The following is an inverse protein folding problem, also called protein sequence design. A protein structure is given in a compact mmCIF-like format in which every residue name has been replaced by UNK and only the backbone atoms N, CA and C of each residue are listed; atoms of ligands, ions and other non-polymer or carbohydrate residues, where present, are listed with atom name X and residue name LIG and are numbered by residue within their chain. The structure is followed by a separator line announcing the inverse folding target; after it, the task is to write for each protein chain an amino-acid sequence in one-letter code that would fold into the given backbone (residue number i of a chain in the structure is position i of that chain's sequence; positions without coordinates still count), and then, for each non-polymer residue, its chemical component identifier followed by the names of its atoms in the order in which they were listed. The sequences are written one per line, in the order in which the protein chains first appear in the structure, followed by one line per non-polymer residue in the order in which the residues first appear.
data_IF_965199238605
#
_entry.id   IF_965199238605
#
_cell.length_a   1.000
_cell.length_b   1.000
_cell.length_c   1.000
_cell.angle_alpha   90.00
_cell.angle_beta   90.00
_cell.angle_gamma   90.00
#
_symmetry.space_group_name_H-M   'P 1'
#
loop_
_entity.id
_entity.type
_entity.pdbx_description
1 polymer ?
#
# COMPACT_ATOMS: atom_id res chain seq x y z
N UNK A 1 0.40 50.20 -24.14
CA UNK A 1 -0.52 49.23 -25.48
C UNK A 1 0.74 48.68 -26.02
N UNK A 2 -0.36 47.06 -25.93
CA UNK A 2 0.45 45.75 -26.58
C UNK A 2 2.07 45.98 -27.09
N UNK A 3 2.92 45.32 -26.14
CA UNK A 3 3.79 43.94 -27.18
C UNK A 3 3.15 42.78 -26.31
N UNK A 4 3.33 41.22 -27.14
CA UNK A 4 2.72 39.77 -26.45
C UNK A 4 4.38 40.09 -26.78
N UNK A 5 4.57 38.83 -25.78
CA UNK A 5 6.01 38.32 -25.89
C UNK A 5 5.35 36.64 -25.41
N UNK A 6 5.55 35.67 -25.98
CA UNK A 6 5.24 34.39 -26.11
C UNK A 6 6.15 33.42 -25.36
N UNK A 7 5.37 33.74 -24.24
CA UNK A 7 6.13 32.49 -23.58
C UNK A 7 5.90 30.77 -24.35
N UNK A 8 7.22 30.56 -24.41
CA UNK A 8 6.83 28.45 -24.60
C UNK A 8 6.36 27.71 -23.50
N UNK A 9 5.22 27.53 -23.79
CA UNK A 9 4.76 26.29 -22.80
C UNK A 9 5.78 25.09 -23.20
N UNK A 10 6.38 24.82 -21.67
CA UNK A 10 7.17 23.98 -21.35
C UNK A 10 6.84 22.28 -21.37
N UNK A 11 7.24 21.99 -22.90
CA UNK A 11 6.59 20.83 -23.72
C UNK A 11 7.01 19.37 -23.08
N UNK A 12 6.60 18.73 -21.84
CA UNK A 12 7.00 17.58 -21.05
C UNK A 12 5.85 17.11 -20.51
N UNK A 13 4.52 16.93 -21.04
CA UNK A 13 3.65 16.35 -20.67
C UNK A 13 3.58 15.10 -21.83
N UNK A 14 4.74 14.11 -21.05
CA UNK A 14 4.69 12.79 -21.74
C UNK A 14 3.45 12.28 -21.50
N UNK A 15 2.64 11.48 -22.16
CA UNK A 15 1.58 10.85 -21.64
C UNK A 15 1.86 9.86 -20.85
N UNK A 16 2.50 9.83 -19.67
CA UNK A 16 2.84 8.78 -18.95
C UNK A 16 1.09 7.45 -19.43
N UNK A 17 1.60 6.76 -20.11
CA UNK A 17 0.83 5.14 -19.81
C UNK A 17 0.57 5.07 -18.79
N UNK A 18 -0.45 4.90 -18.17
CA UNK A 18 -0.77 4.17 -16.69
C UNK A 18 -1.76 3.07 -17.31
N UNK A 19 -1.35 2.15 -15.99
CA UNK A 19 -2.49 0.69 -16.13
C UNK A 19 -3.91 1.52 -15.87
N UNK A 20 -4.81 0.53 -17.14
CA UNK A 20 -6.27 1.11 -16.70
C UNK A 20 -6.70 0.65 -15.58
N UNK A 21 -8.09 1.22 -15.14
CA UNK A 21 -8.19 1.33 -14.14
C UNK A 21 -8.56 -0.12 -13.53
N UNK A 22 -8.47 -0.50 -11.92
CA UNK A 22 -8.87 -1.68 -11.93
C UNK A 22 -10.13 -2.27 -11.93
N UNK A 23 -10.27 -3.74 -12.57
CA UNK A 23 -11.36 -4.03 -12.93
C UNK A 23 -12.25 -3.94 -11.56
N UNK A 24 -13.19 -3.55 -11.48
CA UNK A 24 -14.16 -3.39 -10.23
C UNK A 24 -14.56 -5.32 -10.18
N UNK A 25 -14.84 -5.36 -9.00
CA UNK A 25 -15.43 -6.28 -9.22
C UNK A 25 -16.99 -7.05 -10.10
N UNK A 26 -17.61 -7.59 -9.81
CA UNK A 26 -18.91 -7.92 -11.12
C UNK A 26 -19.93 -7.23 -9.94
N UNK A 27 -20.89 -6.38 -10.79
CA UNK A 27 -22.31 -6.00 -9.69
C UNK A 27 -22.57 -7.42 -8.41
N UNK A 28 -23.17 -6.97 -7.62
CA UNK A 28 -23.64 -8.37 -6.43
C UNK A 28 -25.19 -7.47 -6.24
N UNK A 29 -25.63 -9.13 -6.48
CA UNK A 29 -27.12 -8.67 -6.24
C UNK A 29 -27.44 -8.33 -4.64
N UNK A 30 -28.83 -7.92 -4.27
CA UNK A 30 -29.13 -7.73 -3.25
C UNK A 30 -29.13 -8.92 -2.63
N UNK A 31 -29.62 -10.45 -2.75
CA UNK A 31 -29.32 -12.00 -1.78
C UNK A 31 -27.93 -12.08 -2.26
N UNK A 32 -26.36 -11.48 -2.29
CA UNK A 32 -25.45 -12.46 -2.86
C UNK A 32 -24.86 -12.44 -1.88
N UNK A 33 -24.29 -13.97 -1.40
CA UNK A 33 -23.50 -14.98 -0.40
C UNK A 33 -22.25 -14.20 0.17
N UNK A 34 -21.86 -14.48 0.94
CA UNK A 34 -20.25 -13.90 1.19
C UNK A 34 -19.35 -14.61 0.68
N UNK A 35 -19.64 -16.00 0.18
CA UNK A 35 -18.69 -16.44 -0.44
C UNK A 35 -18.82 -15.97 -1.86
N UNK A 36 -19.79 -15.64 -2.81
CA UNK A 36 -19.51 -14.76 -4.35
C UNK A 36 -19.10 -13.20 -4.07
N UNK A 37 -19.17 -12.64 -2.67
CA UNK A 37 -18.90 -11.38 -2.20
C UNK A 37 -16.88 -11.76 -2.75
N UNK A 38 -16.98 -12.74 -2.03
CA UNK A 38 -15.22 -12.89 -1.94
C UNK A 38 -14.46 -13.37 -3.41
N UNK A 39 -15.38 -14.47 -3.61
CA UNK A 39 -14.67 -14.87 -4.94
C UNK A 39 -15.09 -13.75 -6.19
N UNK A 40 -15.92 -12.69 -6.35
CA UNK A 40 -15.82 -11.64 -7.13
C UNK A 40 -14.95 -10.93 -7.29
N UNK A 41 -14.89 -10.60 -5.55
CA UNK A 41 -13.35 -9.66 -5.20
C UNK A 41 -12.21 -10.22 -5.30
N UNK A 42 -11.48 -11.20 -5.37
CA UNK A 42 -10.66 -12.39 -5.67
C UNK A 42 -10.46 -12.23 -7.31
N UNK A 43 -11.43 -12.82 -8.18
CA UNK A 43 -11.17 -12.17 -9.18
C UNK A 43 -10.76 -11.30 -10.36
N UNK A 44 -11.26 -9.66 -9.48
CA UNK A 44 -10.51 -8.73 -10.12
C UNK A 44 -9.68 -8.29 -9.31
N UNK A 45 -9.13 -8.85 -8.77
CA UNK A 45 -7.63 -8.97 -7.75
C UNK A 45 -6.43 -9.64 -9.03
N UNK A 46 -7.21 -10.50 -9.42
CA UNK A 46 -6.45 -11.84 -10.03
C UNK A 46 -6.36 -10.85 -11.34
N UNK A 47 -7.42 -10.15 -12.08
CA UNK A 47 -6.98 -9.75 -13.21
C UNK A 47 -6.04 -8.68 -12.95
N UNK A 48 -6.32 -7.59 -11.51
CA UNK A 48 -5.04 -6.59 -11.75
C UNK A 48 -3.54 -7.39 -11.73
N UNK A 49 -3.58 -8.49 -11.00
CA UNK A 49 -2.09 -9.03 -10.68
C UNK A 49 -1.74 -9.33 -12.09
N UNK A 50 -2.56 -9.99 -13.22
CA UNK A 50 -1.91 -9.97 -14.55
C UNK A 50 -1.84 -9.35 -15.04
N UNK A 51 -2.75 -8.21 -15.05
CA UNK A 51 -2.14 -6.77 -15.57
C UNK A 51 -1.21 -6.01 -15.34
N UNK A 52 -0.51 -5.90 -13.80
CA UNK A 52 0.23 -5.18 -13.47
C UNK A 52 1.53 -6.04 -13.82
N UNK A 53 1.71 -7.17 -13.59
CA UNK A 53 2.65 -8.09 -14.40
C UNK A 53 2.74 -8.08 -16.02
N UNK A 54 1.61 -7.62 -16.80
CA UNK A 54 2.35 -7.54 -18.11
C UNK A 54 2.58 -6.03 -18.01
N UNK A 55 2.27 -4.83 -17.43
CA UNK A 55 2.78 -3.67 -18.20
C UNK A 55 4.30 -3.66 -17.39
N UNK A 56 4.64 -4.30 -16.18
CA UNK A 56 5.74 -4.41 -15.88
C UNK A 56 6.98 -5.09 -17.07
N UNK A 57 6.78 -5.69 -17.45
CA UNK A 57 7.07 -6.40 -18.38
C UNK A 57 7.30 -5.49 -20.11
N UNK A 58 6.33 -4.42 -20.16
CA UNK A 58 6.48 -3.32 -20.74
C UNK A 58 6.90 -2.33 -20.16
N UNK A 59 7.61 -1.98 -18.92
CA UNK A 59 8.03 -0.58 -18.49
C UNK A 59 7.35 0.55 -18.68
N UNK A 60 5.88 -0.48 -18.14
CA UNK A 60 5.05 0.99 -17.62
C UNK A 60 4.61 1.11 -16.16
N UNK A 61 4.88 2.65 -16.52
CA UNK A 61 5.23 3.55 -15.13
C UNK A 61 4.20 3.20 -13.96
N UNK A 62 4.53 2.97 -12.65
CA UNK A 62 3.78 2.77 -11.51
C UNK A 62 3.47 1.61 -11.42
N UNK A 63 3.50 0.23 -12.49
CA UNK A 63 2.93 -0.91 -12.57
C UNK A 63 3.29 -2.01 -11.56
N UNK A 64 4.42 -1.66 -10.89
CA UNK A 64 5.21 -2.45 -9.75
C UNK A 64 4.36 -2.04 -8.26
N UNK A 65 3.78 -0.65 -8.47
CA UNK A 65 2.96 -0.05 -7.27
C UNK A 65 1.81 -0.91 -7.33
N UNK A 66 1.21 -1.06 -8.60
CA UNK A 66 -0.15 -1.54 -8.95
C UNK A 66 0.00 -3.11 -8.37
N UNK A 67 1.15 -3.71 -8.99
CA UNK A 67 1.19 -5.16 -8.64
C UNK A 67 1.50 -5.51 -6.81
N UNK A 68 2.11 -4.71 -6.51
CA UNK A 68 2.17 -4.81 -4.83
C UNK A 68 0.84 -4.15 -4.19
N UNK A 69 -0.33 -3.41 -4.84
CA UNK A 69 -1.32 -3.00 -4.00
C UNK A 69 -2.26 -4.26 -4.61
N UNK A 70 -2.28 -4.98 -5.18
CA UNK A 70 -3.23 -6.29 -6.17
C UNK A 70 -2.74 -7.67 -4.84
N UNK A 71 -1.24 -7.57 -4.74
CA UNK A 71 -0.54 -8.62 -4.02
C UNK A 71 -1.15 -8.29 -2.70
N UNK A 72 -1.40 -7.05 -2.04
CA UNK A 72 -1.63 -6.81 -0.45
C UNK A 72 -3.15 -6.89 -0.10
N UNK A 73 -4.20 -6.15 -1.21
CA UNK A 73 -5.36 -6.70 -1.22
C UNK A 73 -5.98 -8.23 -1.27
N UNK A 74 -5.38 -8.74 -2.32
CA UNK A 74 -5.45 -10.33 -2.05
C UNK A 74 -5.09 -10.72 -1.19
N UNK A 75 -3.88 -10.97 -0.04
CA UNK A 75 -3.42 -11.27 0.56
C UNK A 75 -4.77 -10.95 2.45
N UNK A 76 -5.00 -9.73 2.08
CA UNK A 76 -5.81 -9.24 3.10
C UNK A 76 -7.32 -9.79 2.82
N UNK A 77 -7.79 -9.85 1.47
CA UNK A 77 -9.37 -10.65 1.22
C UNK A 77 -8.85 -11.85 2.22
N UNK A 78 -7.79 -12.95 1.86
CA UNK A 78 -7.77 -14.69 2.36
C UNK A 78 -7.68 -14.21 3.92
N UNK A 79 -6.74 -13.49 4.32
CA UNK A 79 -6.37 -13.55 5.17
C UNK A 79 -7.68 -13.05 6.20
N UNK A 80 -8.60 -12.11 5.95
CA UNK A 80 -10.20 -11.74 6.80
C UNK A 80 -10.87 -13.13 6.66
N UNK A 81 -11.05 -13.28 5.47
CA UNK A 81 -12.30 -14.21 5.49
C UNK A 81 -11.93 -15.80 4.83
N UNK A 82 -10.58 -15.84 5.68
CA UNK A 82 -10.10 -17.58 5.82
C UNK A 82 -11.20 -18.27 6.29
N UNK A 83 -12.22 -18.04 7.50
CA UNK A 83 -13.27 -18.89 7.84
C UNK A 83 -14.62 -19.24 6.56
N UNK A 84 -14.16 -18.73 5.65
CA UNK A 84 -14.91 -18.83 4.24
C UNK A 84 -14.81 -19.84 3.58
N UNK A 85 -13.86 -20.41 3.42
CA UNK A 85 -12.83 -21.43 2.43
C UNK A 85 -12.53 -23.04 3.42
N UNK A 86 -13.00 -24.23 2.51
CA UNK A 86 -12.79 -25.05 3.23
C UNK A 86 -11.43 -25.51 3.08
N UNK A 87 -10.33 -25.70 2.57
CA UNK A 87 -9.16 -25.64 2.43
C UNK A 87 -8.48 -24.43 2.91
N UNK A 88 -8.14 -24.65 3.96
CA UNK A 88 -7.69 -23.54 5.67
C UNK A 88 -5.80 -23.88 5.17
N UNK A 89 -5.38 -25.04 4.58
CA UNK A 89 -4.29 -25.40 4.34
C UNK A 89 -3.87 -24.16 2.88
N UNK A 90 -4.63 -24.76 2.06
CA UNK A 90 -4.17 -23.78 0.80
C UNK A 90 -4.14 -21.79 0.87
N UNK A 91 -5.04 -22.22 1.32
CA UNK A 91 -4.93 -20.14 2.10
C UNK A 91 -3.77 -19.75 2.60
N UNK A 92 -3.46 -20.91 3.66
CA UNK A 92 -2.75 -20.22 4.65
C UNK A 92 -1.21 -20.42 3.44
N UNK A 93 -0.73 -21.42 2.82
CA UNK A 93 0.21 -21.44 1.44
C UNK A 93 -0.26 -20.16 0.43
N UNK A 94 -1.31 -19.94 -0.24
CA UNK A 94 -1.51 -18.56 -0.69
C UNK A 94 -1.03 -17.07 0.00
N UNK A 95 -1.41 -17.04 1.75
CA UNK A 95 -1.25 -15.81 2.18
C UNK A 95 0.38 -15.95 2.57
N UNK A 96 1.05 -16.75 2.79
CA UNK A 96 2.46 -16.94 2.62
C UNK A 96 3.54 -16.80 1.68
N UNK A 97 2.66 -17.15 0.17
CA UNK A 97 3.37 -16.70 -0.93
C UNK A 97 3.60 -15.15 -1.88
N UNK A 98 1.96 -14.78 -1.31
CA UNK A 98 1.50 -13.25 -1.76
C UNK A 98 2.49 -12.45 -0.93
N UNK A 99 3.18 -12.96 0.65
CA UNK A 99 3.40 -11.90 1.35
C UNK A 99 4.72 -12.49 1.00
N UNK A 100 5.72 -13.56 0.56
CA UNK A 100 6.77 -12.77 0.04
C UNK A 100 7.10 -12.21 -1.52
N UNK A 101 6.34 -12.88 -2.14
CA UNK A 101 6.03 -11.68 -3.46
C UNK A 101 5.73 -10.17 -2.83
N UNK A 102 5.09 -9.78 -2.21
CA UNK A 102 4.81 -8.61 -1.54
C UNK A 102 5.82 -8.13 -0.76
N UNK A 103 7.15 -8.59 -0.22
CA UNK A 103 8.39 -8.03 0.24
C UNK A 103 9.23 -8.12 -0.73
N UNK A 104 9.23 -8.50 -2.02
CA UNK A 104 10.30 -8.30 -3.51
C UNK A 104 9.91 -6.93 -3.70
N UNK A 105 7.88 -7.01 -4.00
CA UNK A 105 7.79 -5.25 -4.92
C UNK A 105 8.09 -4.61 -3.75
N UNK A 106 7.80 -4.34 -2.65
CA UNK A 106 7.75 -3.69 -1.43
C UNK A 106 9.14 -2.52 -1.62
N UNK A 107 10.59 -3.41 -1.93
CA UNK A 107 11.56 -3.14 -2.07
C UNK A 107 11.79 -1.73 -2.81
N UNK A 108 11.66 -1.85 -4.40
CA UNK A 108 11.35 -0.97 -5.14
C UNK A 108 10.51 0.52 -4.73
N UNK A 109 9.09 0.01 -3.89
CA UNK A 109 9.00 1.45 -3.95
C UNK A 109 9.51 1.96 -2.93
N UNK A 110 10.09 1.26 -1.88
CA UNK A 110 10.47 2.09 -0.57
C UNK A 110 11.12 2.81 -1.05
N UNK A 111 12.31 2.36 -2.31
CA UNK A 111 13.16 3.40 -2.69
C UNK A 111 12.75 4.15 -3.31
N UNK A 112 11.85 4.22 -4.07
CA UNK A 112 11.05 5.53 -5.26
C UNK A 112 10.38 6.22 -4.52
N UNK A 113 10.32 5.98 -3.02
CA UNK A 113 9.42 6.93 -2.28
C UNK A 113 10.38 7.89 -1.69
N UNK A 114 11.63 7.34 -0.94
CA UNK A 114 12.80 7.73 -0.87
C UNK A 114 13.47 8.55 -1.41
N UNK A 115 13.47 8.09 -3.02
CA UNK A 115 14.24 9.04 -4.31
C UNK A 115 13.45 10.25 -4.15
N UNK A 116 12.04 10.39 -4.31
CA UNK A 116 10.59 11.19 -4.49
C UNK A 116 10.66 12.19 -3.59
N UNK A 117 10.82 12.03 -2.43
CA UNK A 117 11.34 13.15 -1.04
C UNK A 117 12.59 13.39 -0.84
N UNK A 118 13.87 12.84 -0.95
CA UNK A 118 15.08 13.18 -1.11
C UNK A 118 15.20 14.32 -2.30
N UNK A 119 14.84 14.23 -3.57
CA UNK A 119 15.04 15.00 -4.67
C UNK A 119 13.83 16.57 -4.34
N UNK A 120 12.52 15.67 -3.88
CA UNK A 120 11.81 17.22 -3.21
C UNK A 120 12.66 18.11 -2.29
N UNK A 121 13.38 17.48 -1.47
CA UNK A 121 13.77 18.36 -0.01
C UNK A 121 15.21 18.98 -0.93
N UNK A 122 15.91 18.61 -2.11
CA UNK A 122 16.69 19.20 -2.70
C UNK A 122 16.52 20.59 -3.03
N UNK A 123 15.47 20.03 -3.47
CA UNK A 123 14.66 21.33 -4.05
C UNK A 123 14.11 22.29 -3.60
N UNK A 124 13.98 21.94 -2.66
CA UNK A 124 13.53 22.90 -1.59
C UNK A 124 14.20 23.84 -0.43
N UNK A 125 15.79 23.43 -0.57
CA UNK A 125 16.87 23.49 0.04
C UNK A 125 17.52 24.84 -0.73
N UNK A 126 18.30 25.84 -0.06
CA UNK A 126 19.07 27.40 -0.93
C UNK A 126 20.25 26.76 -1.33
N UNK A 127 20.62 26.75 -2.38
CA UNK A 127 21.96 26.54 -2.79
C UNK A 127 23.63 26.49 -2.31
N UNK A 128 23.47 27.18 -0.89
CA UNK A 128 24.52 27.46 -0.18
C UNK A 128 24.71 26.01 0.51
N UNK A 129 23.30 25.47 0.97
CA UNK A 129 22.81 24.31 2.13
C UNK A 129 23.65 23.15 1.01
N UNK A 130 23.57 23.29 -0.26
CA UNK A 130 24.02 22.13 -1.04
C UNK A 130 25.98 22.07 -1.30
N UNK A 131 26.17 20.90 -0.03
CA UNK A 131 27.52 20.86 0.23
C UNK A 131 28.28 19.45 -0.54
N UNK A 132 28.80 19.84 -1.99
CA UNK A 132 29.13 18.71 -2.70
C UNK A 132 28.41 18.36 -3.86
N UNK A 133 28.74 17.42 -4.90
CA UNK A 133 27.80 16.91 -5.59
C UNK A 133 26.59 16.29 -5.58
N UNK A 134 26.05 16.29 -4.43
CA UNK A 134 24.76 15.97 -3.92
C UNK A 134 23.94 15.38 -4.70
N UNK A 135 23.40 16.06 -5.85
CA UNK A 135 22.40 15.60 -6.62
C UNK A 135 22.74 14.32 -7.72
N UNK A 136 24.11 14.53 -7.87
CA UNK A 136 25.04 13.05 -8.82
C UNK A 136 24.94 11.83 -7.38
N UNK A 137 25.42 12.21 -6.36
CA UNK A 137 25.25 11.02 -5.31
C UNK A 137 23.99 10.26 -5.06
N UNK A 138 23.28 11.04 -5.21
CA UNK A 138 21.25 10.43 -4.88
C UNK A 138 20.77 9.80 -6.47
N UNK A 139 21.17 10.45 -7.23
CA UNK A 139 21.01 9.89 -8.80
C UNK A 139 21.88 8.40 -8.72
N UNK A 140 23.28 8.15 -8.33
CA UNK A 140 24.08 7.16 -8.58
C UNK A 140 23.65 6.05 -7.31
N UNK A 141 23.40 6.49 -6.14
CA UNK A 141 22.51 5.56 -4.97
C UNK A 141 21.47 5.41 -5.52
N UNK A 142 20.32 5.77 -6.04
CA UNK A 142 18.96 5.40 -6.26
C UNK A 142 19.11 4.67 -7.89
N UNK A 143 20.03 4.91 -8.71
CA UNK A 143 20.02 4.35 -9.89
C UNK A 143 20.54 2.68 -9.60
N UNK A 144 21.54 1.95 -8.86
CA UNK A 144 21.92 1.37 -8.29
C UNK A 144 20.97 0.46 -7.68
N UNK A 145 20.15 1.30 -6.48
CA UNK A 145 19.04 0.90 -5.74
C UNK A 145 17.97 0.24 -6.83
N UNK A 146 17.28 1.16 -7.59
CA UNK A 146 16.27 0.31 -8.54
C UNK A 146 16.49 -0.21 -9.50
N UNK A 147 17.93 -0.58 -9.92
CA UNK A 147 18.67 -1.74 -10.79
C UNK A 147 18.31 -3.10 -10.28
N UNK A 148 18.75 -2.86 -8.88
CA UNK A 148 18.48 -4.06 -8.12
C UNK A 148 17.32 -4.77 -7.69
N UNK A 149 16.40 -3.32 -7.40
CA UNK A 149 15.28 -4.24 -7.26
C UNK A 149 14.28 -4.41 -8.69
N UNK A 150 14.54 -3.65 -9.59
CA UNK A 150 14.30 -3.96 -11.30
C UNK A 150 14.48 -5.70 -11.32
N UNK A 151 15.79 -6.37 -10.89
CA UNK A 151 16.06 -7.42 -11.05
C UNK A 151 15.48 -8.40 -10.32
N UNK A 152 15.61 -8.12 -9.14
CA UNK A 152 14.80 -8.89 -8.00
C UNK A 152 13.43 -8.88 -8.36
N UNK A 153 12.61 -8.31 -8.75
CA UNK A 153 11.75 -8.47 -9.26
C UNK A 153 10.91 -8.98 -10.59
N UNK A 154 11.90 -9.20 -11.29
CA UNK A 154 11.57 -10.03 -12.39
C UNK A 154 11.95 -11.61 -12.29
N UNK A 155 12.89 -11.44 -11.45
CA UNK A 155 13.17 -13.27 -11.43
C UNK A 155 12.24 -13.48 -10.48
N UNK A 156 11.75 -12.78 -9.45
CA UNK A 156 10.41 -13.10 -8.71
C UNK A 156 9.46 -13.56 -9.43
N UNK A 157 9.10 -12.16 -10.53
CA UNK A 157 8.08 -12.89 -11.53
C UNK A 157 8.24 -14.01 -12.78
N UNK A 158 9.29 -14.09 -12.62
CA UNK A 158 9.69 -15.49 -13.86
C UNK A 158 10.14 -16.76 -13.27
N UNK A 159 9.72 -16.56 -11.79
CA UNK A 159 10.35 -17.48 -11.16
C UNK A 159 9.16 -18.90 -10.95
N UNK A 160 9.60 -20.65 -11.10
CA UNK A 160 8.41 -21.41 -10.83
C UNK A 160 7.68 -21.29 -9.92
N UNK A 161 8.33 -20.66 -8.65
CA UNK A 161 6.90 -20.32 -7.79
C UNK A 161 6.21 -19.18 -7.79
N UNK A 162 6.36 -18.01 -8.23
CA UNK A 162 5.50 -17.42 -8.99
C UNK A 162 4.53 -18.15 -10.03
N UNK A 163 4.56 -18.40 -10.47
CA UNK A 163 3.71 -19.23 -11.87
C UNK A 163 3.15 -20.33 -11.18
N UNK A 164 3.62 -20.74 -10.26
CA UNK A 164 2.77 -21.88 -8.95
C UNK A 164 1.62 -21.42 -8.38
N UNK A 165 1.85 -20.01 -7.54
CA UNK A 165 0.93 -19.20 -6.62
C UNK A 165 -0.08 -18.83 -7.56
N UNK A 166 0.34 -18.75 -8.65
CA UNK A 166 -0.87 -17.77 -9.85
C UNK A 166 -1.98 -18.92 -10.41
N UNK A 167 -1.25 -20.35 -10.54
CA UNK A 167 -2.28 -21.25 -11.58
C UNK A 167 -3.05 -21.64 -9.94
N UNK A 168 -2.55 -21.75 -8.72
CA UNK A 168 -3.30 -22.58 -7.62
C UNK A 168 -4.23 -21.15 -7.17
N UNK A 169 -4.13 -19.59 -7.52
CA UNK A 169 -4.84 -19.43 -7.21
C UNK A 169 -5.76 -18.73 -8.41
N UNK A 170 -5.62 -18.83 -9.84
CA UNK A 170 -6.21 -18.83 -10.89
C UNK A 170 -7.36 -20.49 -10.36
N UNK A 171 -7.05 -21.68 -10.13
CA UNK A 171 -8.20 -22.95 -9.59
C UNK A 171 -9.04 -22.34 -8.58
N UNK A 172 -8.28 -22.01 -7.37
CA UNK A 172 -9.57 -21.74 -5.96
C UNK A 172 -10.53 -20.14 -6.92
N UNK A 173 -9.65 -19.36 -7.31
CA UNK A 173 -10.85 -17.99 -7.98
C UNK A 173 -12.03 -18.96 -8.96
N UNK A 174 -12.02 -19.89 -10.11
CA UNK A 174 -12.61 -20.32 -10.13
C UNK A 174 -13.41 -21.22 -9.67
N UNK A 175 -13.14 -22.50 -9.14
CA UNK A 175 -14.19 -22.99 -8.16
C UNK A 175 -13.47 -23.13 -6.46
N UNK A 176 -14.15 -21.97 -5.91
CA UNK A 176 -13.92 -21.92 -4.62
C UNK A 176 -14.37 -23.12 -3.57
N UNK A 177 -13.90 -23.99 -2.92
CA UNK A 177 -14.12 -24.81 -1.91
C UNK A 177 -14.43 -24.02 -0.41
N UNK A 178 -16.00 -23.72 -0.18
CA UNK A 178 -16.32 -23.12 0.58
C UNK A 178 -16.91 -23.55 2.16
N UNK A 179 -17.37 -22.83 2.90
CA UNK A 179 -17.56 -23.29 4.24
C UNK A 179 -18.90 -22.85 4.24
N UNK A 180 -20.09 -23.81 4.92
CA UNK A 180 -21.18 -23.08 5.20
C UNK A 180 -21.56 -21.53 5.42
N UNK A 181 -20.79 -21.02 6.18
CA UNK A 181 -20.62 -19.27 6.36
C UNK A 181 -20.83 -18.57 5.12
N UNK A 182 -20.33 -19.36 4.38
CA UNK A 182 -20.00 -18.54 2.58
C UNK A 182 -21.27 -18.56 2.51
N UNK A 183 -22.02 -19.64 2.55
CA UNK A 183 -23.61 -19.57 1.99
C UNK A 183 -24.26 -18.22 2.40
N UNK A 184 -24.16 -17.53 3.75
CA UNK A 184 -24.93 -16.74 4.46
C UNK A 184 -25.02 -15.12 3.46
N UNK A 185 -26.03 -14.51 3.97
CA UNK A 185 -25.84 -13.19 3.19
C UNK A 185 -24.54 -12.47 3.58
N UNK A 186 -23.94 -11.57 1.97
CA UNK A 186 -22.81 -10.90 2.43
C UNK A 186 -22.83 -9.70 3.39
N UNK A 187 -24.13 -9.36 2.93
CA UNK A 187 -24.03 -8.20 4.04
C UNK A 187 -24.04 -8.12 5.92
N UNK A 188 -24.10 -9.70 6.16
CA UNK A 188 -24.19 -10.23 7.58
C UNK A 188 -22.86 -10.75 7.87
N UNK A 189 -22.48 -11.50 7.19
CA UNK A 189 -21.54 -12.53 7.28
C UNK A 189 -20.21 -11.74 7.29
N UNK A 190 -19.87 -10.73 6.24
CA UNK A 190 -18.34 -10.17 5.82
C UNK A 190 -18.05 -8.94 6.94
N UNK A 191 -19.41 -8.51 7.58
CA UNK A 191 -18.96 -7.53 8.95
C UNK A 191 -18.77 -8.51 9.92
N UNK A 192 -18.81 -9.13 10.25
CA UNK A 192 -18.21 -10.36 11.43
C UNK A 192 -16.89 -10.45 11.51
N UNK A 193 -16.53 -10.39 10.34
CA UNK A 193 -14.72 -10.35 9.95
C UNK A 193 -13.98 -8.99 9.74
N UNK A 194 -15.09 -8.18 9.54
CA UNK A 194 -14.77 -6.89 9.68
C UNK A 194 -14.49 -5.87 10.87
N UNK A 195 -15.74 -6.62 11.70
CA UNK A 195 -15.32 -6.31 12.78
C UNK A 195 -14.24 -6.85 14.13
N UNK A 196 -13.75 -8.17 13.70
CA UNK A 196 -12.85 -8.73 13.99
C UNK A 196 -11.88 -7.52 13.51
N UNK A 197 -11.49 -7.52 12.09
CA UNK A 197 -10.27 -6.72 12.38
C UNK A 197 -10.38 -5.41 12.52
N UNK A 198 -11.50 -4.85 13.09
CA UNK A 198 -11.12 -3.58 13.37
C UNK A 198 -11.24 -3.98 15.10
N UNK A 199 -11.30 -4.90 15.70
CA UNK A 199 -10.94 -4.99 17.31
C UNK A 199 -9.27 -5.11 17.20
N UNK A 200 -8.60 -5.95 16.16
CA UNK A 200 -7.23 -6.17 16.11
C UNK A 200 -6.57 -4.82 15.78
N UNK A 201 -7.32 -3.47 15.58
CA UNK A 201 -6.81 -1.95 15.36
C UNK A 201 -6.65 -1.57 16.49
N UNK A 202 -7.89 -1.83 17.18
CA UNK A 202 -8.10 -1.37 18.64
C UNK A 202 -6.83 -2.19 19.33
N UNK A 203 -6.89 -3.37 19.26
CA UNK A 203 -5.87 -3.86 20.30
C UNK A 203 -4.51 -3.36 19.89
N UNK A 204 -4.08 -3.61 18.50
CA UNK A 204 -2.61 -2.53 17.57
C UNK A 204 -2.52 -1.23 18.12
N UNK A 205 -3.54 -0.47 18.48
CA UNK A 205 -3.25 1.10 18.94
C UNK A 205 -3.17 1.15 20.62
N UNK A 206 -3.93 0.36 21.49
CA UNK A 206 -3.89 -0.22 22.72
C UNK A 206 -2.26 -0.46 23.06
N UNK A 207 -1.81 -1.33 22.73
CA UNK A 207 -0.52 -1.78 22.23
C UNK A 207 0.86 -1.11 21.73
N UNK A 208 0.61 0.07 21.16
CA UNK A 208 1.33 0.96 20.71
C UNK A 208 1.97 1.19 21.66
N UNK A 209 3.79 0.82 21.51
CA UNK A 209 4.87 1.78 22.54
C UNK A 209 4.80 2.96 21.02
N UNK A 210 5.59 4.58 21.80
CA UNK A 210 5.69 5.61 20.54
C UNK A 210 6.57 5.31 19.74
N UNK A 211 7.25 3.85 19.44
CA UNK A 211 8.52 3.77 18.86
C UNK A 211 7.90 4.12 17.27
N UNK A 212 8.91 4.14 16.11
CA UNK A 212 8.76 4.11 14.94
C UNK A 212 8.40 2.47 14.25
N UNK A 213 8.23 1.66 15.41
CA UNK A 213 7.87 -0.30 15.08
C UNK A 213 6.87 -0.17 15.33
N UNK A 214 6.62 0.34 16.39
CA UNK A 214 4.87 0.58 17.29
C UNK A 214 4.21 1.36 16.10
N UNK A 215 3.95 1.91 15.37
CA UNK A 215 3.50 2.84 14.53
C UNK A 215 3.18 2.22 13.44
N UNK A 216 4.35 1.69 13.14
CA UNK A 216 4.40 0.81 11.69
C UNK A 216 3.47 -0.54 11.51
N UNK A 217 3.50 -0.93 13.71
CA UNK A 217 2.44 -2.20 13.56
C UNK A 217 0.77 -1.79 12.64
N UNK A 218 1.00 -0.83 13.93
CA UNK A 218 -0.70 -0.24 13.62
C UNK A 218 -0.56 0.19 12.20
N UNK A 219 -0.17 0.95 11.58
CA UNK A 219 -0.23 1.53 9.89
C UNK A 219 -0.15 0.06 9.14
N UNK A 220 0.13 -1.13 9.90
CA UNK A 220 -0.25 -2.39 8.64
C UNK A 220 -1.41 -3.21 9.39
N UNK A 221 -2.05 -2.95 10.52
CA UNK A 221 -3.45 -3.45 10.69
C UNK A 221 -4.19 -2.13 10.30
N UNK A 222 -4.05 -1.36 10.50
CA UNK A 222 -4.87 -0.21 10.11
C UNK A 222 -5.45 0.10 8.28
N UNK A 223 -4.08 -0.73 7.58
CA UNK A 223 -4.27 -1.11 5.89
C UNK A 223 -4.92 -2.36 5.68
N UNK A 224 -4.48 -3.48 6.74
CA UNK A 224 -5.39 -4.88 6.56
C UNK A 224 -6.96 -4.36 6.96
N UNK A 225 -7.44 -3.60 7.51
CA UNK A 225 -8.70 -3.54 7.92
C UNK A 225 -9.75 -2.56 6.42
N UNK A 226 -8.85 -1.98 6.46
CA UNK A 226 -9.39 -0.97 5.02
C UNK A 226 -9.27 -1.80 3.81
N UNK A 227 -8.17 -2.83 3.55
CA UNK A 227 -8.51 -3.57 2.41
C UNK A 227 -9.24 -4.79 2.30
N UNK A 228 -9.73 -5.25 3.57
CA UNK A 228 -10.71 -6.48 3.85
C UNK A 228 -11.70 -5.38 3.88
N UNK A 229 -12.32 -4.52 3.88
CA UNK A 229 -13.44 -3.90 3.77
C UNK A 229 -13.84 -3.34 2.45
N UNK A 230 -12.32 -3.80 1.29
CA UNK A 230 -12.99 -3.74 0.04
C UNK A 230 -13.75 -4.46 -0.16
N UNK A 231 -13.83 -6.07 0.18
CA UNK A 231 -14.71 -6.60 -0.65
C UNK A 231 -15.85 -6.61 0.08
N UNK A 232 -16.68 -6.06 1.30
CA UNK A 232 -18.27 -5.69 1.80
C UNK A 232 -18.57 -4.77 1.02
N UNK A 233 -17.20 -3.75 0.31
CA UNK A 233 -18.31 -2.26 -0.16
C UNK A 233 -19.36 -2.61 -1.17
N UNK A 234 -19.53 -3.28 -1.97
CA UNK A 234 -21.22 -3.84 -2.97
C UNK A 234 -21.87 -3.74 -1.62
N UNK A 235 -21.97 -4.03 -1.04
CA UNK A 235 -23.14 -4.44 0.31
C UNK A 235 -23.41 -3.49 1.64
N UNK A 236 -22.02 -3.18 1.77
CA UNK A 236 -22.41 -2.64 3.08
C UNK A 236 -23.12 -1.23 2.66
N UNK A 237 -23.39 -0.38 1.97
CA UNK A 237 -23.87 0.72 1.56
C UNK A 237 -22.94 2.06 2.23
N UNK A 238 -23.64 3.32 2.14
CA UNK A 238 -22.87 3.91 2.69
C UNK A 238 -22.69 4.56 3.72
N UNK A 239 -22.66 3.87 5.07
CA UNK A 239 -22.06 3.74 6.07
C UNK A 239 -20.41 3.35 5.94
N UNK A 240 -20.21 2.28 5.50
CA UNK A 240 -18.75 1.73 5.31
C UNK A 240 -18.27 2.57 4.43
N UNK A 241 -18.39 3.37 3.27
CA UNK A 241 -17.69 4.45 2.50
C UNK A 241 -17.51 5.84 3.07
N UNK A 242 -18.49 5.24 4.58
CA UNK A 242 -17.57 7.19 5.23
C UNK A 242 -16.65 6.51 6.03
N UNK A 243 -16.83 5.60 6.30
CA UNK A 243 -15.51 4.46 7.55
C UNK A 243 -14.73 4.47 6.57
N UNK A 244 -14.70 4.12 5.11
CA UNK A 244 -13.41 3.81 4.55
C UNK A 244 -12.71 5.29 4.11
N UNK A 245 -13.29 6.12 3.86
CA UNK A 245 -12.70 8.00 4.12
C UNK A 245 -11.71 8.46 5.09
N UNK A 246 -12.61 8.12 6.66
CA UNK A 246 -11.71 8.24 7.78
C UNK A 246 -10.54 7.28 7.90
N UNK A 247 -10.56 5.67 7.72
CA UNK A 247 -9.82 4.91 7.30
C UNK A 247 -8.60 5.47 6.87
N UNK A 248 -9.11 5.68 5.36
CA UNK A 248 -7.82 6.14 4.56
C UNK A 248 -7.45 8.01 4.91
N UNK A 249 -7.44 8.46 5.58
CA UNK A 249 -7.33 9.60 6.50
C UNK A 249 -6.22 9.25 6.79
N UNK A 250 -6.74 8.20 8.30
CA UNK A 250 -5.43 7.54 9.48
C UNK A 250 -4.54 7.14 8.62
N UNK A 251 -4.51 6.21 7.36
CA UNK A 251 -3.74 5.28 6.66
C UNK A 251 -2.38 6.25 6.06
N UNK A 252 -3.34 7.25 5.64
CA UNK A 252 -2.36 7.94 4.88
C UNK A 252 -1.36 8.94 6.12
N UNK A 253 -1.61 9.31 6.80
CA UNK A 253 -1.22 10.25 8.30
C UNK A 253 0.01 9.18 8.36
N UNK A 254 -0.41 7.82 8.84
CA UNK A 254 0.52 6.86 9.30
C UNK A 254 1.79 6.54 8.57
N UNK A 255 1.23 6.96 7.06
CA UNK A 255 1.99 6.65 5.58
C UNK A 255 3.36 7.78 5.73
N UNK A 256 2.71 9.48 5.77
CA UNK A 256 3.51 9.86 5.96
C UNK A 256 4.85 9.84 7.29
N UNK A 257 4.26 9.41 8.22
CA UNK A 257 5.15 9.06 9.05
C UNK A 257 6.23 8.14 8.84
N UNK A 258 5.63 6.61 7.80
CA UNK A 258 6.31 5.64 7.60
C UNK A 258 7.31 5.54 6.70
N UNK A 259 6.91 7.07 5.77
CA UNK A 259 7.42 7.24 4.25
C UNK A 259 8.92 8.66 4.56
N UNK A 260 9.07 8.96 5.80
CA UNK A 260 9.83 9.73 6.92
C UNK A 260 11.01 8.49 7.17
N UNK A 261 10.68 7.64 8.21
CA UNK A 261 11.60 6.92 8.79
C UNK A 261 12.31 5.76 7.24
N UNK A 262 11.31 5.43 6.21
CA UNK A 262 12.17 4.73 5.07
C UNK A 262 12.84 5.77 4.97
N UNK A 263 12.39 7.18 4.49
CA UNK A 263 13.72 8.02 3.84
C UNK A 263 14.92 8.51 4.79
N UNK A 264 14.98 8.76 5.82
CA UNK A 264 15.57 8.86 6.70
C UNK A 264 16.50 7.49 6.65
N UNK A 265 16.37 6.83 6.55
CA UNK A 265 17.29 5.20 6.22
C UNK A 265 18.53 5.39 5.21
N UNK A 266 17.79 5.90 3.84
CA UNK A 266 18.33 6.55 2.80
C UNK A 266 18.72 7.00 2.96
N UNK A 267 18.74 8.52 4.10
CA UNK A 267 19.72 9.55 3.62
C UNK A 267 20.99 9.08 4.84
N UNK A 268 20.61 8.22 5.72
CA UNK A 268 21.92 7.75 6.24
C UNK A 268 22.77 7.16 5.49
N UNK A 269 22.07 6.52 4.36
CA UNK A 269 23.35 5.29 3.59
C UNK A 269 23.86 6.57 2.52
N UNK A 270 22.98 7.65 2.31
CA UNK A 270 23.89 8.27 1.40
C UNK A 270 25.06 9.29 2.03
N UNK A 271 24.61 9.39 2.93
CA UNK A 271 25.62 10.57 4.15
C UNK A 271 27.10 9.16 4.62
N UNK A 272 26.67 8.43 4.75
CA UNK A 272 27.65 6.88 4.70
C UNK A 272 28.52 7.46 3.65
N UNK A 273 28.18 6.87 2.58
CA UNK A 273 28.50 7.12 1.33
C UNK A 273 29.66 8.30 0.80
N UNK A 274 28.49 9.30 0.78
CA UNK A 274 29.36 10.78 0.79
C UNK A 274 30.20 10.92 1.68
N UNK A 275 30.56 10.30 2.88
CA UNK A 275 32.15 10.81 3.91
C UNK A 275 32.98 9.55 3.62
N UNK A 276 32.88 8.26 3.10
CA UNK A 276 33.56 7.41 2.70
C UNK A 276 34.17 7.68 1.14
N UNK A 277 33.43 8.63 0.48
CA UNK A 277 34.06 8.86 -0.61
C UNK A 277 35.06 10.38 -0.67
N UNK A 278 34.97 10.95 0.76
CA UNK A 278 35.74 12.36 0.98
C UNK A 278 34.77 13.37 0.60
N UNK A 279 33.37 13.61 0.36
CA UNK A 279 32.59 14.20 0.19
C UNK A 279 31.79 14.46 1.78
N UNK A 280 31.05 15.82 1.86
CA UNK A 280 30.38 16.55 2.76
C UNK A 280 28.93 15.61 3.13
N UNK A 281 28.85 14.98 4.04
CA UNK A 281 27.63 14.47 4.72
C UNK A 281 26.36 15.85 5.05
N UNK A 282 26.96 16.84 5.02
CA UNK A 282 26.28 18.30 5.53
C UNK A 282 24.52 18.12 5.09
N UNK A 283 24.73 18.30 3.60
CA UNK A 283 23.13 18.45 3.09
C UNK A 283 22.50 16.94 3.20
N UNK A 284 23.09 15.88 3.30
CA UNK A 284 21.84 14.80 3.70
C UNK A 284 21.54 14.49 5.19
N UNK A 285 22.54 15.24 6.29
CA UNK A 285 22.43 15.08 7.65
C UNK A 285 21.30 15.96 7.78
N UNK A 286 21.42 17.15 7.23
CA UNK A 286 20.14 18.29 7.28
C UNK A 286 18.97 17.92 7.15
N UNK A 287 19.04 16.89 5.31
CA UNK A 287 17.74 16.03 5.53
C UNK A 287 16.95 15.39 6.22
N UNK A 288 17.98 14.96 6.46
CA UNK A 288 17.39 13.78 7.92
C UNK A 288 16.76 14.15 9.16
N UNK A 289 17.73 15.06 9.34
CA UNK A 289 16.86 15.90 10.46
C UNK A 289 15.56 16.89 10.07
N UNK A 290 14.96 16.80 8.86
CA UNK A 290 13.95 17.50 8.34
C UNK A 290 13.12 16.32 8.51
N UNK A 291 13.41 15.31 7.84
CA UNK A 291 12.51 13.71 8.21
C UNK A 291 11.93 13.05 9.83
N UNK A 292 13.10 13.55 10.37
CA UNK A 292 12.53 13.06 11.67
C UNK A 292 11.71 14.35 12.31
N UNK A 293 11.73 15.46 11.97
CA UNK A 293 10.89 16.69 12.16
C UNK A 293 9.69 16.60 11.61
N UNK A 294 9.47 15.57 10.28
CA UNK A 294 7.96 15.57 9.78
C UNK A 294 7.71 14.05 10.42
N UNK A 295 8.32 13.59 10.72
CA UNK A 295 7.75 12.18 11.28
C UNK A 295 7.07 12.17 12.84
N UNK A 296 7.90 13.51 13.61
CA UNK A 296 7.45 13.89 14.88
C UNK A 296 6.31 14.61 15.17
N UNK A 297 6.35 15.70 14.00
CA UNK A 297 5.02 16.51 13.47
C UNK A 297 3.72 15.38 13.05
N UNK A 298 3.73 14.52 12.68
CA UNK A 298 2.88 13.31 12.65
C UNK A 298 2.25 12.43 13.62
N UNK A 299 3.26 11.95 14.74
CA UNK A 299 2.90 11.84 15.96
C UNK A 299 2.40 12.56 16.62
N UNK A 300 2.57 13.71 16.33
CA UNK A 300 1.93 14.85 17.24
C UNK A 300 0.07 15.32 16.70
N UNK A 301 -0.13 14.87 15.32
CA UNK A 301 -1.48 14.72 14.86
C UNK A 301 -2.51 13.45 14.76
N UNK A 302 -1.83 12.37 15.35
CA UNK A 302 -1.90 11.08 15.01
C UNK A 302 -3.32 10.64 16.16
N UNK A 303 -2.89 11.41 17.30
CA UNK A 303 -4.19 11.14 18.26
C UNK A 303 -5.49 11.69 18.11
N UNK A 304 -5.23 13.17 17.32
CA UNK A 304 -6.49 13.52 16.75
C UNK A 304 -7.10 13.21 15.33
N UNK A 305 -6.58 12.07 14.67
CA UNK A 305 -7.05 11.30 13.40
C UNK A 305 -7.55 10.62 14.09
N UNK A 306 -6.87 9.64 14.54
CA UNK A 306 -7.40 8.32 15.37
C UNK A 306 -9.19 8.60 16.17
N UNK A 307 -9.04 9.75 17.04
CA UNK A 307 -10.17 10.26 17.53
C UNK A 307 -11.57 10.57 16.64
N UNK A 308 -11.13 11.22 15.75
CA UNK A 308 -12.07 11.53 14.34
C UNK A 308 -12.14 10.49 13.68
N UNK A 309 -11.79 9.37 13.34
CA UNK A 309 -12.14 7.92 12.77
C UNK A 309 -12.44 7.17 13.43
N UNK A 310 -12.37 7.42 14.76
CA UNK A 310 -13.49 5.98 16.26
C UNK A 310 -14.55 7.05 16.44
N UNK A 311 -14.85 7.97 15.86
CA UNK A 311 -16.73 8.84 16.20
C UNK A 311 -17.15 8.27 15.84
N UNK A 312 -18.54 7.52 16.95
CA UNK A 312 -19.55 6.98 16.46
C UNK A 312 -20.38 7.07 15.73
N UNK A 313 -20.76 8.15 15.25
CA UNK A 313 -21.26 8.48 13.41
C UNK A 313 -20.42 7.57 12.65
N UNK A 314 -19.34 6.98 12.18
CA UNK A 314 -18.40 6.70 11.72
C UNK A 314 -18.17 4.72 11.74
N UNK A 315 -18.56 4.34 13.20
CA UNK A 315 -18.07 2.73 13.38
C UNK A 315 -19.48 2.25 14.65
N UNK A 316 -20.88 3.43 14.77
CA UNK A 316 -21.93 2.37 15.32
C UNK A 316 -22.44 1.19 14.22
N UNK A 317 -22.28 1.23 13.16
CA UNK A 317 -23.01 0.58 12.27
C UNK A 317 -21.81 -0.84 12.43
N UNK A 318 -20.94 -0.73 13.16
CA UNK A 318 -19.76 -1.74 12.71
C UNK A 318 -20.57 -2.48 14.15
N UNK A 319 -21.32 -2.07 15.16
CA UNK A 319 -22.27 -2.92 16.23
C UNK A 319 -23.57 -3.05 16.40
N UNK A 320 -24.28 -2.65 14.97
CA UNK A 320 -25.44 -2.58 14.74
C UNK A 320 -26.10 -3.97 14.51
N UNK A 321 -27.30 -4.52 15.22
CA UNK A 321 -27.69 -5.02 15.03
C UNK A 321 -28.35 -5.57 13.27
N UNK A 322 -28.06 -6.18 12.28
CA UNK A 322 -28.31 -6.36 10.96
C UNK A 322 -29.80 -7.34 10.89
N UNK A 323 -30.95 -6.35 10.86
CA UNK A 323 -32.46 -7.23 11.07
C UNK A 323 -32.71 -7.47 9.16
#
# INVERSE_FOLDING_TARGET
MMWQTDSPIDSTTALRVRLPRAPRPAPLGPDATAGEALTAYLRSQRERLAQSERAIRHDVPDAAFDLRTAVRRTRAALRTYRPLVADQQLVTELIDELRWLGREVSLARDAQVARERITAGLDELDDELHRGPVRTLVSEHFARVDAAAGAALSEALDSPRWLAVRGRLELFVDDPALTAPAERPAGTELLVHIRSTAELLLEAVRRCDPSDAGLHAVRKVARHLRESALVARPVVGPSAKRFDRRLEKLRRLLGEHQDSVVSGRALTELLAGAEGAGQSGFTFALLYGQERARAEAVRHRLPRCWDRTWRPAYVDWLDAPWY
#
